data_IF_939680527406
#
_entry.id   IF_939680527406
#
_cell.length_a   1.000
_cell.length_b   1.000
_cell.length_c   1.000
_cell.angle_alpha   90.00
_cell.angle_beta   90.00
_cell.angle_gamma   90.00
#
_symmetry.space_group_name_H-M   'P 1'
#
loop_
_entity.id
_entity.type
_entity.pdbx_description
1 polymer ?
#
# COMPACT_ATOMS: atom_id res chain seq x y z
N UNK A 1 -6.49 -8.11 10.37
CA UNK A 1 -5.93 -7.02 11.53
C UNK A 1 -5.29 -6.54 11.51
N UNK A 2 -4.75 -5.11 11.94
CA UNK A 2 -3.41 -5.05 12.10
C UNK A 2 -2.93 -3.78 13.10
N UNK A 3 -2.29 -4.77 14.42
CA UNK A 3 -1.99 -4.42 15.50
C UNK A 3 -0.99 -3.90 15.53
N UNK A 4 -0.53 -2.37 16.12
CA UNK A 4 1.14 -1.79 16.25
C UNK A 4 0.98 -2.05 17.24
N UNK A 5 2.04 -3.03 17.56
CA UNK A 5 3.05 -3.28 19.03
C UNK A 5 3.38 -1.86 19.82
N UNK A 6 4.26 -1.07 18.82
CA UNK A 6 4.15 0.50 19.37
C UNK A 6 3.11 1.39 19.69
N UNK A 7 1.80 1.33 19.18
CA UNK A 7 0.95 2.12 19.07
C UNK A 7 0.07 1.55 20.92
N UNK A 8 0.18 0.23 20.68
CA UNK A 8 -0.16 -0.73 22.26
C UNK A 8 0.73 -0.70 23.01
N UNK A 9 1.82 -0.56 23.10
CA UNK A 9 2.79 -0.37 23.84
C UNK A 9 3.00 1.63 24.57
N UNK A 10 2.63 2.34 23.57
CA UNK A 10 2.41 4.05 23.92
C UNK A 10 0.95 4.02 24.84
N UNK A 11 -0.28 3.41 23.79
CA UNK A 11 -1.59 3.77 25.03
C UNK A 11 -1.63 2.40 26.05
N UNK A 12 -0.60 1.86 25.96
CA UNK A 12 -0.29 0.90 27.75
C UNK A 12 0.65 1.54 28.61
N UNK A 13 1.18 2.39 28.41
CA UNK A 13 1.69 3.74 29.53
C UNK A 13 0.64 4.26 29.32
N UNK A 14 -0.60 4.92 29.25
CA UNK A 14 -1.21 6.03 29.86
C UNK A 14 -2.37 4.97 30.62
N UNK A 15 -2.67 3.88 29.82
CA UNK A 15 -3.63 3.09 30.48
C UNK A 15 -3.80 1.58 30.84
N UNK A 16 -2.32 1.20 31.68
CA UNK A 16 -2.02 -0.20 31.93
C UNK A 16 -2.90 -0.90 32.27
N UNK A 17 -2.94 -1.78 31.11
CA UNK A 17 -3.74 -3.26 31.35
C UNK A 17 -5.14 -3.14 30.43
N UNK A 18 -5.29 -1.84 30.40
CA UNK A 18 -6.94 -1.68 29.70
C UNK A 18 -6.65 -1.71 27.95
N UNK A 19 -5.63 -1.59 27.18
CA UNK A 19 -5.40 -1.76 25.69
C UNK A 19 -5.29 -3.54 25.48
N UNK A 20 -6.74 -3.68 24.90
CA UNK A 20 -6.45 -4.79 24.02
C UNK A 20 -5.60 -4.91 23.04
N UNK A 21 -6.12 -3.75 22.27
CA UNK A 21 -5.77 -3.88 20.84
C UNK A 21 -5.28 -2.28 19.92
N UNK A 22 -4.64 -2.06 19.69
CA UNK A 22 -4.01 -0.75 18.75
C UNK A 22 -4.19 -1.02 17.08
N UNK A 23 -4.95 -0.19 16.44
CA UNK A 23 -4.87 -0.69 15.31
C UNK A 23 -4.98 0.89 14.71
N UNK A 24 -3.89 0.49 13.51
CA UNK A 24 -3.69 2.09 12.73
C UNK A 24 -4.32 2.73 11.52
N UNK A 25 -5.42 2.77 11.20
CA UNK A 25 -6.04 3.08 9.59
C UNK A 25 -5.25 3.50 8.56
N UNK A 26 -4.22 2.54 7.61
CA UNK A 26 -3.93 3.68 6.34
C UNK A 26 -4.89 4.09 5.01
N UNK A 27 -4.90 5.34 4.97
CA UNK A 27 -5.34 5.60 3.89
C UNK A 27 -4.62 5.00 2.58
N UNK A 28 -5.66 3.86 1.62
CA UNK A 28 -4.73 3.30 0.83
C UNK A 28 -5.71 3.87 -0.86
N UNK A 29 -5.95 4.76 -1.26
CA UNK A 29 -7.00 5.51 -2.60
C UNK A 29 -6.77 4.85 -3.77
N UNK A 30 -5.65 4.43 -3.76
CA UNK A 30 -4.80 3.81 -4.98
C UNK A 30 -5.36 2.05 -4.88
N UNK A 31 -5.30 1.72 -3.76
CA UNK A 31 -5.92 0.46 -3.39
C UNK A 31 -6.89 0.01 -3.63
N UNK A 32 -8.39 1.49 -3.14
CA UNK A 32 -9.99 1.02 -3.22
C UNK A 32 -10.21 1.01 -4.52
N UNK A 33 -9.33 2.56 -5.26
CA UNK A 33 -9.65 2.31 -6.52
C UNK A 33 -9.62 1.42 -7.65
N UNK A 34 -8.69 0.47 -7.54
CA UNK A 34 -8.37 -0.88 -8.46
C UNK A 34 -9.09 -2.29 -7.69
N UNK A 35 -9.67 -2.05 -6.88
CA UNK A 35 -10.47 -2.83 -5.95
C UNK A 35 -11.90 -2.37 -6.26
N UNK A 36 -12.06 -1.28 -6.48
CA UNK A 36 -13.42 -1.26 -7.13
C UNK A 36 -13.45 -0.60 -8.24
N UNK A 37 -12.38 -1.24 -9.16
CA UNK A 37 -12.51 -1.25 -10.52
C UNK A 37 -12.58 -2.89 -10.90
N UNK A 38 -11.48 -3.84 -10.16
CA UNK A 38 -11.70 -5.20 -10.00
C UNK A 38 -13.18 -5.26 -10.00
N UNK A 39 -14.38 -5.12 -9.18
CA UNK A 39 -15.47 -5.41 -8.64
C UNK A 39 -16.65 -4.93 -9.77
N UNK A 40 -15.89 -3.87 -10.61
CA UNK A 40 -17.15 -3.55 -11.48
C UNK A 40 -16.58 -4.20 -13.33
N UNK A 41 -15.07 -4.79 -13.14
CA UNK A 41 -15.19 -5.87 -14.51
C UNK A 41 -15.42 -6.99 -13.49
N UNK A 42 -15.62 -7.70 -12.57
CA UNK A 42 -16.34 -8.95 -12.38
C UNK A 42 -17.91 -8.92 -12.69
N UNK A 43 -18.19 -7.69 -12.39
CA UNK A 43 -19.95 -7.67 -12.67
C UNK A 43 -19.79 -7.71 -14.68
N UNK A 44 -19.01 -6.90 -15.37
CA UNK A 44 -19.40 -6.79 -16.85
C UNK A 44 -18.91 -8.49 -17.19
N UNK A 45 -18.09 -9.32 -16.77
CA UNK A 45 -18.15 -10.46 -16.73
C UNK A 45 -19.16 -11.13 -16.88
N UNK A 46 -19.65 -11.27 -15.78
CA UNK A 46 -20.81 -11.93 -15.18
C UNK A 46 -22.30 -11.55 -16.12
N UNK A 47 -22.15 -10.33 -16.29
CA UNK A 47 -23.06 -10.01 -17.35
C UNK A 47 -22.57 -10.41 -18.88
N UNK A 48 -21.95 -10.56 -19.00
CA UNK A 48 -21.39 -11.18 -20.48
C UNK A 48 -21.79 -12.79 -20.25
N UNK A 49 -21.13 -13.24 -19.44
CA UNK A 49 -21.85 -14.36 -19.39
C UNK A 49 -22.92 -15.02 -19.23
N UNK A 50 -24.04 -14.37 -19.26
CA UNK A 50 -25.51 -14.28 -18.87
C UNK A 50 -25.65 -14.01 -20.14
N UNK A 51 -25.69 -13.13 -20.94
CA UNK A 51 -25.96 -13.24 -22.34
C UNK A 51 -25.58 -14.83 -23.29
N UNK A 52 -24.16 -15.06 -23.12
CA UNK A 52 -23.85 -16.54 -23.49
C UNK A 52 -25.09 -17.30 -23.27
N UNK A 53 -25.34 -17.41 -21.91
CA UNK A 53 -26.21 -18.47 -21.04
C UNK A 53 -27.45 -18.31 -21.45
N UNK A 54 -28.31 -17.02 -21.72
CA UNK A 54 -29.20 -16.85 -22.01
C UNK A 54 -29.24 -17.33 -23.86
N UNK A 55 -28.31 -17.31 -24.65
CA UNK A 55 -28.10 -17.94 -25.93
C UNK A 55 -28.39 -18.94 -25.99
N UNK A 56 -28.19 -19.99 -24.76
CA UNK A 56 -27.61 -20.96 -24.89
C UNK A 56 -26.52 -21.92 -25.37
N UNK A 57 -25.22 -20.80 -25.15
CA UNK A 57 -23.97 -21.37 -25.72
C UNK A 57 -23.91 -20.15 -26.88
N UNK A 58 -24.68 -20.51 -27.85
CA UNK A 58 -24.99 -20.08 -29.08
C UNK A 58 -24.36 -18.49 -29.72
N UNK A 59 -24.26 -17.82 -28.92
CA UNK A 59 -23.89 -16.15 -28.85
C UNK A 59 -22.71 -15.78 -28.33
N UNK A 60 -21.69 -16.34 -28.49
CA UNK A 60 -20.94 -15.18 -27.58
C UNK A 60 -20.73 -13.48 -27.83
N UNK A 61 -20.55 -13.06 -26.55
CA UNK A 61 -20.94 -11.73 -26.76
C UNK A 61 -18.98 -11.40 -27.45
N UNK A 62 -19.38 -10.21 -28.32
CA UNK A 62 -17.78 -9.74 -28.92
C UNK A 62 -17.89 -8.46 -28.77
N UNK A 63 -16.33 -8.10 -28.09
CA UNK A 63 -16.01 -6.53 -28.44
C UNK A 63 -15.19 -6.01 -29.43
N UNK A 64 -15.78 -4.49 -29.92
CA UNK A 64 -14.90 -4.21 -31.08
C UNK A 64 -13.59 -3.22 -30.08
N UNK A 65 -12.59 -3.79 -30.51
CA UNK A 65 -11.50 -2.89 -30.07
C UNK A 65 -11.08 -1.74 -31.03
N UNK A 66 -10.59 -0.63 -30.70
CA UNK A 66 -9.84 0.29 -31.29
C UNK A 66 -8.48 0.67 -30.91
N UNK A 67 -7.56 0.02 -31.41
CA UNK A 67 -6.21 0.08 -31.19
C UNK A 67 -6.16 -0.53 -29.46
N UNK A 68 -6.12 -1.63 -29.33
CA UNK A 68 -6.61 -2.56 -28.11
C UNK A 68 -7.39 -2.00 -26.90
N UNK A 69 -8.47 -1.26 -27.34
CA UNK A 69 -9.10 -0.15 -26.27
C UNK A 69 -10.45 -0.65 -26.33
N UNK A 70 -11.33 -1.04 -25.64
CA UNK A 70 -12.85 -0.72 -25.97
C UNK A 70 -13.18 0.19 -26.60
N UNK A 71 -14.32 -0.02 -28.18
CA UNK A 71 -15.35 0.66 -28.91
C UNK A 71 -15.82 1.61 -27.82
N UNK A 72 -16.48 2.28 -27.27
CA UNK A 72 -17.26 3.33 -26.41
C UNK A 72 -18.71 3.08 -27.50
N UNK A 73 -19.76 2.53 -26.96
CA UNK A 73 -20.88 2.07 -27.30
C UNK A 73 -21.36 3.35 -27.89
N UNK A 74 -21.40 4.54 -27.32
CA UNK A 74 -21.95 5.67 -27.42
C UNK A 74 -21.03 6.59 -29.33
N UNK A 75 -20.14 5.88 -29.71
CA UNK A 75 -19.42 5.84 -30.96
C UNK A 75 -19.54 5.15 -32.25
N UNK A 76 -21.10 5.73 -32.56
CA UNK A 76 -21.43 4.97 -33.87
C UNK A 76 -20.69 5.93 -35.06
N UNK A 77 -20.28 6.84 -35.04
CA UNK A 77 -19.80 7.95 -36.23
C UNK A 77 -18.44 8.37 -36.38
N UNK A 78 -17.68 8.65 -35.20
CA UNK A 78 -16.18 8.74 -35.50
C UNK A 78 -15.21 7.94 -35.89
N UNK A 79 -15.46 6.66 -36.15
CA UNK A 79 -14.15 5.94 -35.98
C UNK A 79 -14.27 5.06 -37.50
N UNK A 80 -14.95 5.80 -38.97
CA UNK A 80 -15.04 4.84 -40.21
C UNK A 80 -13.81 4.89 -40.81
N UNK A 81 -12.72 5.24 -40.14
CA UNK A 81 -11.42 4.75 -40.91
C UNK A 81 -9.96 4.11 -40.29
N UNK A 82 -10.65 4.11 -38.77
CA UNK A 82 -9.35 3.06 -38.10
C UNK A 82 -9.83 1.71 -37.48
N UNK A 83 -8.39 0.89 -37.74
CA UNK A 83 -8.32 -0.69 -37.83
C UNK A 83 -9.38 -1.01 -36.59
N UNK A 84 -10.59 -1.72 -36.73
CA UNK A 84 -10.85 -2.27 -35.57
C UNK A 84 -10.74 -3.92 -35.75
N UNK A 85 -10.29 -4.27 -34.69
CA UNK A 85 -10.15 -5.81 -34.35
C UNK A 85 -11.61 -6.30 -33.42
N UNK A 86 -12.38 -7.53 -33.54
CA UNK A 86 -13.40 -7.61 -32.85
C UNK A 86 -12.52 -9.08 -31.84
N UNK A 87 -13.12 -9.29 -31.22
CA UNK A 87 -12.17 -10.37 -29.94
C UNK A 87 -13.50 -10.68 -29.12
N UNK A 88 -13.40 -11.95 -28.67
CA UNK A 88 -14.43 -12.31 -27.84
C UNK A 88 -14.77 -11.29 -26.75
N UNK A 89 -15.38 -11.24 -25.78
CA UNK A 89 -16.00 -10.04 -24.90
C UNK A 89 -15.22 -10.96 -23.06
N UNK A 90 -15.68 -11.76 -23.46
CA UNK A 90 -15.02 -12.78 -22.34
C UNK A 90 -13.80 -13.01 -21.59
N UNK A 91 -13.09 -13.40 -22.93
CA UNK A 91 -11.84 -13.92 -22.62
C UNK A 91 -11.22 -13.00 -22.57
N UNK A 92 -11.17 -11.46 -23.43
CA UNK A 92 -11.25 -10.32 -23.11
C UNK A 92 -10.86 -9.98 -21.97
N UNK A 93 -12.14 -9.69 -21.10
CA UNK A 93 -12.21 -8.95 -19.70
C UNK A 93 -11.68 -10.16 -18.81
N UNK A 94 -11.41 -11.50 -18.83
CA UNK A 94 -10.86 -12.16 -18.24
C UNK A 94 -9.22 -11.73 -18.15
N UNK A 95 -8.27 -11.08 -19.18
CA UNK A 95 -7.20 -10.92 -19.15
C UNK A 95 -7.24 -9.33 -18.54
N UNK A 96 -8.04 -8.78 -18.29
CA UNK A 96 -7.89 -7.14 -17.79
C UNK A 96 -8.13 -7.82 -16.42
N UNK A 97 -8.73 -8.62 -16.00
CA UNK A 97 -9.33 -9.07 -14.54
C UNK A 97 -7.87 -9.54 -14.12
N UNK A 98 -6.91 -10.23 -14.58
CA UNK A 98 -5.78 -10.97 -14.01
C UNK A 98 -4.62 -9.80 -14.24
N UNK A 99 -4.95 -8.49 -15.06
CA UNK A 99 -3.80 -7.71 -14.73
C UNK A 99 -4.63 -6.75 -13.35
N UNK A 100 -5.60 -6.87 -13.05
CA UNK A 100 -6.59 -5.71 -12.13
C UNK A 100 -6.01 -6.72 -10.81
N UNK A 101 -6.05 -7.75 -11.11
CA UNK A 101 -6.27 -8.77 -9.66
C UNK A 101 -4.26 -8.48 -9.18
N UNK A 102 -3.46 -8.55 -10.25
CA UNK A 102 -2.07 -8.15 -10.17
C UNK A 102 -1.60 -7.16 -9.13
N UNK A 103 -2.39 -5.81 -10.31
CA UNK A 103 -2.38 -4.36 -9.17
C UNK A 103 -2.71 -4.27 -7.59
N UNK A 104 -4.31 -4.95 -7.54
CA UNK A 104 -4.23 -5.68 -5.82
C UNK A 104 -2.86 -5.96 -4.89
N UNK A 105 -2.94 -7.09 -5.72
CA UNK A 105 -1.42 -7.65 -5.00
C UNK A 105 -0.39 -6.77 -4.68
N UNK A 106 -0.37 -5.97 -5.50
CA UNK A 106 1.15 -5.42 -5.69
C UNK A 106 0.91 -3.98 -4.75
N UNK A 107 -0.25 -3.55 -4.64
CA UNK A 107 -0.63 -2.33 -3.34
C UNK A 107 -1.09 -2.70 -2.40
N UNK A 108 -1.54 -4.20 -2.37
CA UNK A 108 -1.72 -4.72 -0.96
C UNK A 108 -0.13 -4.59 -0.03
N UNK A 109 0.59 -4.74 -1.02
CA UNK A 109 2.15 -5.50 -1.12
C UNK A 109 2.91 -4.01 -0.48
N UNK A 110 2.44 -3.08 -0.78
CA UNK A 110 3.11 -1.86 -1.15
C UNK A 110 2.21 -1.00 0.60
N UNK A 111 1.03 -1.42 0.74
CA UNK A 111 0.08 -0.85 1.90
C UNK A 111 1.00 -1.86 3.32
N UNK A 112 1.80 -3.03 3.27
CA UNK A 112 1.95 -3.81 4.47
C UNK A 112 3.35 -3.28 4.46
N UNK A 113 4.43 -2.77 3.31
CA UNK A 113 5.87 -2.33 3.87
C UNK A 113 5.96 -1.34 4.11
N UNK A 114 5.11 -0.02 3.82
CA UNK A 114 5.14 1.24 4.60
C UNK A 114 4.41 0.94 6.24
N UNK A 115 3.50 0.18 6.44
CA UNK A 115 3.37 -0.16 7.75
C UNK A 115 4.79 -1.03 8.64
N UNK A 116 5.95 -1.62 7.69
CA UNK A 116 6.81 -2.07 8.67
C UNK A 116 8.15 -1.01 8.45
N UNK A 117 8.02 -0.03 7.51
CA UNK A 117 8.83 0.85 7.68
C UNK A 117 8.09 1.88 8.71
N UNK A 118 7.52 1.72 9.32
CA UNK A 118 7.07 2.71 10.13
C UNK A 118 7.45 1.99 11.55
N UNK A 119 7.61 1.15 11.53
CA UNK A 119 8.68 -0.09 12.55
C UNK A 119 9.98 0.56 12.58
N UNK A 120 10.75 1.03 11.78
CA UNK A 120 11.68 1.34 11.52
C UNK A 120 12.03 3.04 11.46
N UNK A 121 11.49 3.89 11.30
CA UNK A 121 11.47 5.17 11.70
C UNK A 121 11.50 5.65 12.81
N UNK A 122 10.97 4.86 13.85
CA UNK A 122 11.46 5.45 15.71
C UNK A 122 12.15 5.50 16.33
N UNK A 123 13.71 5.12 15.33
CA UNK A 123 14.84 5.24 16.20
C UNK A 123 15.47 6.36 16.08
N UNK A 124 14.80 7.23 16.89
CA UNK A 124 15.85 8.73 17.09
C UNK A 124 15.49 9.03 18.44
N UNK A 125 16.78 9.57 18.87
CA UNK A 125 17.62 9.04 20.32
C UNK A 125 16.96 9.45 21.90
N UNK A 126 17.51 8.85 22.64
CA UNK A 126 17.51 8.96 23.95
C UNK A 126 17.77 10.88 24.53
N UNK A 127 17.19 11.77 24.93
CA UNK A 127 17.89 12.81 25.56
C UNK A 127 18.23 12.33 26.46
N UNK A 128 19.59 11.98 26.41
CA UNK A 128 20.01 12.13 28.10
C UNK A 128 21.61 13.05 27.40
N UNK A 129 22.02 13.94 27.86
CA UNK A 129 22.93 15.07 28.79
C UNK A 129 23.87 15.22 27.55
N UNK A 130 23.23 16.77 27.52
CA UNK A 130 24.76 17.64 28.52
C UNK A 130 24.20 19.11 27.49
N UNK A 131 24.06 20.11 28.83
CA UNK A 131 25.11 20.98 29.72
C UNK A 131 25.18 21.81 30.54
N UNK A 132 26.15 21.62 31.54
CA UNK A 132 25.69 22.48 32.70
C UNK A 132 25.49 24.38 32.53
N UNK A 133 25.22 25.18 34.27
CA UNK A 133 25.79 26.32 34.14
C UNK A 133 24.67 26.39 34.98
N UNK A 134 25.50 26.89 36.30
CA UNK A 134 24.78 27.60 37.61
C UNK A 134 26.18 27.07 38.19
N UNK A 135 26.71 28.56 39.09
CA UNK A 135 27.46 28.42 40.14
C UNK A 135 27.62 27.93 41.47
N UNK A 136 27.59 26.89 42.27
CA UNK A 136 28.05 26.61 43.55
C UNK A 136 28.08 25.95 44.51
N UNK A 137 28.74 25.77 45.00
CA UNK A 137 29.36 24.46 46.14
C UNK A 137 30.53 23.50 45.52
N UNK A 138 31.31 23.77 45.43
CA UNK A 138 32.77 23.28 46.26
C UNK A 138 32.43 22.44 47.02
N UNK A 139 33.35 21.21 46.93
CA UNK A 139 34.27 20.87 48.11
C UNK A 139 35.17 19.65 47.41
N UNK A 140 36.23 19.36 48.09
CA UNK A 140 37.02 18.12 48.40
C UNK A 140 38.12 17.66 47.25
N UNK A 141 39.36 18.01 47.01
CA UNK A 141 40.26 17.18 47.17
C UNK A 141 40.50 15.71 46.24
N UNK A 142 41.16 15.95 45.36
CA UNK A 142 42.81 15.98 44.96
C UNK A 142 42.96 14.54 45.42
N UNK A 143 44.37 13.81 44.94
CA UNK A 143 45.55 13.88 43.63
C UNK A 143 45.76 13.14 42.09
N UNK A 144 46.50 13.63 41.73
CA UNK A 144 46.89 13.82 40.64
C UNK A 144 47.58 12.27 40.95
N UNK A 145 47.79 11.30 39.10
CA UNK A 145 48.96 10.55 38.72
C UNK A 145 49.47 10.64 37.52
N UNK A 146 50.24 10.98 37.00
CA UNK A 146 51.08 11.48 35.81
C UNK A 146 51.59 10.59 35.06
N UNK A 147 51.53 10.96 33.90
CA UNK A 147 53.03 10.80 33.17
C UNK A 147 52.61 9.14 32.44
N UNK A 148 52.48 8.64 30.63
CA UNK A 148 53.26 9.42 29.60
C UNK A 148 52.56 8.50 28.36
N UNK A 149 52.70 9.67 26.89
CA UNK A 149 53.38 9.46 26.83
C UNK A 149 53.88 8.51 25.77
N UNK A 150 53.49 7.70 24.58
CA UNK A 150 54.14 7.02 23.58
C UNK A 150 53.23 7.20 21.72
N UNK A 151 54.03 8.27 21.21
CA UNK A 151 53.57 8.05 19.68
C UNK A 151 54.25 7.03 19.16
N UNK A 152 54.25 6.67 17.51
CA UNK A 152 54.51 5.69 16.94
C UNK A 152 53.75 4.16 16.97
N UNK A 153 53.31 3.96 15.70
CA UNK A 153 53.24 4.01 14.13
C UNK A 153 52.59 3.62 13.37
#
# INVERSE_FOLDING_TARGET
FRTSRRLKEFFNRIFPDEVLFATVAVTTPDLDRVVAERAALVREIEEAIGECEASHGKNRPVLQLVDGKPKPAACCAFYSNERTTTVDKVEYLKDQLAVLCAEVAYYQKKALAVTDDLELEMESPSPQQRVPFGPDSIAKAAPRASYTGSVLS
#
